data_IF_686948723929
#
_entry.id   IF_686948723929
#
_cell.length_a   1.000
_cell.length_b   1.000
_cell.length_c   1.000
_cell.angle_alpha   90.00
_cell.angle_beta   90.00
_cell.angle_gamma   90.00
#
_symmetry.space_group_name_H-M   'P 1'
#
loop_
_entity.id
_entity.type
_entity.pdbx_description
1 polymer ?
#
# COMPACT_ATOMS: atom_id res chain seq x y z
N UNK A 1 -6.98 -12.83 -57.13
CA UNK A 1 -6.63 -14.06 -56.45
C UNK A 1 -7.06 -15.14 -55.56
N UNK A 2 -7.88 -15.85 -55.61
CA UNK A 2 -9.18 -16.54 -54.66
C UNK A 2 -8.29 -17.48 -54.29
N UNK A 3 -8.45 -18.18 -52.60
CA UNK A 3 -8.23 -18.94 -52.34
C UNK A 3 -9.42 -19.60 -51.44
N UNK A 4 -9.69 -20.90 -51.77
CA UNK A 4 -10.90 -21.45 -51.51
C UNK A 4 -10.50 -22.12 -49.79
N UNK A 5 -12.08 -22.34 -49.04
CA UNK A 5 -11.51 -23.33 -47.46
C UNK A 5 -11.11 -24.54 -47.80
N UNK A 6 -10.84 -24.81 -46.31
CA UNK A 6 -10.76 -26.52 -46.24
C UNK A 6 -10.90 -26.42 -44.33
N UNK A 7 -12.06 -26.79 -43.95
CA UNK A 7 -11.94 -27.25 -42.70
C UNK A 7 -12.18 -28.88 -41.81
N UNK A 8 -10.98 -29.07 -41.19
CA UNK A 8 -10.64 -30.21 -40.73
C UNK A 8 -11.35 -31.38 -39.39
N UNK A 9 -12.37 -31.48 -39.76
CA UNK A 9 -13.24 -32.62 -39.55
C UNK A 9 -12.41 -33.22 -37.88
N UNK A 10 -13.59 -33.75 -36.95
CA UNK A 10 -14.14 -35.22 -36.20
C UNK A 10 -13.06 -35.43 -34.94
N UNK A 11 -13.21 -35.79 -33.93
CA UNK A 11 -14.26 -37.06 -33.92
C UNK A 11 -14.76 -36.89 -31.77
N UNK A 12 -15.93 -37.59 -32.14
CA UNK A 12 -16.68 -37.76 -30.56
C UNK A 12 -17.21 -39.39 -30.32
N UNK A 13 -16.68 -40.03 -28.96
CA UNK A 13 -16.67 -41.18 -28.57
C UNK A 13 -16.43 -41.20 -26.81
N UNK A 14 -16.54 -41.64 -26.17
CA UNK A 14 -17.26 -42.84 -25.61
C UNK A 14 -17.37 -42.88 -24.11
N UNK A 15 -18.38 -44.01 -23.90
CA UNK A 15 -18.99 -44.26 -21.98
C UNK A 15 -18.14 -45.49 -21.69
N UNK A 16 -17.64 -45.61 -20.53
CA UNK A 16 -18.40 -45.25 -18.92
C UNK A 16 -17.92 -46.13 -18.13
N UNK A 17 -18.50 -45.98 -16.68
CA UNK A 17 -18.93 -46.91 -15.64
C UNK A 17 -17.29 -47.42 -14.89
N UNK A 18 -17.52 -47.10 -13.58
CA UNK A 18 -17.15 -47.46 -12.10
C UNK A 18 -15.75 -48.17 -11.42
N UNK A 19 -15.43 -47.60 -10.15
CA UNK A 19 -14.18 -48.22 -9.81
C UNK A 19 -13.30 -47.84 -8.41
N UNK A 20 -13.94 -47.94 -7.11
CA UNK A 20 -13.35 -48.14 -6.28
C UNK A 20 -12.03 -47.71 -6.13
N UNK A 21 -11.63 -46.78 -5.55
CA UNK A 21 -10.05 -46.89 -4.86
C UNK A 21 -9.34 -45.10 -4.49
N UNK A 22 -8.64 -45.25 -2.95
CA UNK A 22 -8.42 -44.37 -2.55
C UNK A 22 -8.38 -42.77 -1.95
N UNK A 23 -7.98 -42.29 -0.99
CA UNK A 23 -7.89 -40.99 -0.30
C UNK A 23 -6.97 -40.02 -1.17
N UNK A 24 -7.05 -38.93 -1.65
CA UNK A 24 -6.27 -38.02 -1.85
C UNK A 24 -6.88 -36.63 -2.01
N UNK A 25 -6.66 -36.01 -0.73
CA UNK A 25 -7.66 -34.56 -0.50
C UNK A 25 -6.96 -33.34 -1.29
N UNK A 26 -7.32 -33.50 -2.75
CA UNK A 26 -7.21 -32.70 -3.61
C UNK A 26 -8.06 -31.53 -3.21
N UNK A 27 -8.21 -30.39 -2.23
CA UNK A 27 -8.33 -29.25 -1.78
C UNK A 27 -7.97 -28.42 -3.11
N UNK A 28 -9.08 -27.55 -3.86
CA UNK A 28 -8.16 -26.66 -4.61
C UNK A 28 -7.93 -25.31 -3.85
N UNK A 29 -6.39 -24.93 -4.04
CA UNK A 29 -6.07 -23.83 -3.61
C UNK A 29 -6.30 -22.94 -4.90
N UNK A 30 -7.44 -22.56 -4.65
CA UNK A 30 -8.38 -21.23 -4.63
C UNK A 30 -7.81 -20.38 -3.99
N UNK A 31 -6.80 -19.58 -2.96
CA UNK A 31 -6.89 -18.95 -2.20
C UNK A 31 -7.26 -17.57 -2.96
N UNK A 32 -8.05 -17.10 -2.42
CA UNK A 32 -8.74 -16.03 -2.44
C UNK A 32 -7.85 -14.48 -2.58
N UNK A 33 -7.22 -14.13 -3.82
CA UNK A 33 -6.03 -13.09 -3.87
C UNK A 33 -6.92 -11.81 -4.16
N UNK A 34 -8.11 -11.68 -2.92
CA UNK A 34 -8.66 -10.27 -2.85
C UNK A 34 -9.29 -10.11 -1.29
N UNK A 35 -8.07 -9.03 -0.99
CA UNK A 35 -9.13 -8.91 0.44
C UNK A 35 -7.58 -8.55 1.90
N UNK A 36 -6.63 -8.60 1.20
CA UNK A 36 -5.42 -8.65 2.15
C UNK A 36 -3.95 -8.20 1.76
N UNK A 37 -4.62 -6.73 2.19
CA UNK A 37 -3.32 -5.58 1.89
C UNK A 37 -3.33 -4.52 2.46
N UNK A 38 -2.07 -3.65 2.72
CA UNK A 38 -2.00 -2.84 3.58
C UNK A 38 -1.66 -2.95 5.18
N UNK A 39 -3.25 -3.02 5.60
CA UNK A 39 -3.20 -3.66 7.12
C UNK A 39 -2.68 -5.16 7.68
N UNK A 40 -2.44 -6.04 6.79
CA UNK A 40 -2.16 -7.08 7.21
C UNK A 40 0.03 -7.26 7.56
N UNK A 41 0.06 -6.32 6.62
CA UNK A 41 1.33 -6.03 6.91
C UNK A 41 1.92 -5.10 8.03
N UNK A 42 0.84 -4.47 8.79
CA UNK A 42 1.12 -3.69 9.66
C UNK A 42 0.80 -4.45 10.91
N UNK A 43 -0.28 -5.63 10.83
CA UNK A 43 -0.11 -6.36 11.95
C UNK A 43 0.38 -7.25 11.66
N UNK A 44 1.24 -7.80 10.88
CA UNK A 44 2.29 -8.93 11.14
C UNK A 44 3.76 -8.20 11.57
N UNK A 45 4.04 -7.04 11.02
CA UNK A 45 5.09 -6.96 10.82
C UNK A 45 5.79 -4.56 11.92
N UNK A 46 4.46 -4.33 12.33
CA UNK A 46 4.69 -3.09 13.24
C UNK A 46 4.66 -3.56 14.36
N UNK A 47 4.83 -2.59 14.77
CA UNK A 47 5.83 -2.87 16.37
C UNK A 47 6.34 -3.92 16.97
N UNK A 48 7.72 -4.13 15.59
CA UNK A 48 8.03 -4.95 16.14
C UNK A 48 10.17 -4.21 15.52
N UNK A 49 10.92 -4.68 16.30
CA UNK A 49 12.18 -4.19 15.82
C UNK A 49 12.59 -4.80 14.56
N UNK A 50 13.30 -4.74 13.54
CA UNK A 50 12.95 -5.76 12.33
C UNK A 50 14.31 -5.39 12.24
N UNK A 51 15.30 -4.26 11.83
CA UNK A 51 16.49 -3.77 11.44
C UNK A 51 17.54 -4.37 12.81
N UNK A 52 17.14 -4.68 13.79
CA UNK A 52 17.86 -5.25 15.28
C UNK A 52 18.64 -3.93 15.94
N UNK A 53 18.16 -2.77 15.66
CA UNK A 53 18.97 -1.79 16.50
C UNK A 53 18.53 -1.65 18.05
N UNK A 54 17.34 -1.93 18.38
CA UNK A 54 16.81 -1.55 19.63
C UNK A 54 15.93 -0.64 19.61
N UNK A 55 15.19 -0.32 18.88
CA UNK A 55 13.95 1.10 18.93
C UNK A 55 13.07 0.10 17.77
N UNK A 56 11.87 1.03 17.73
CA UNK A 56 10.98 0.62 16.58
C UNK A 56 10.36 1.48 16.30
N UNK A 57 10.69 2.12 14.77
CA UNK A 57 10.16 3.04 14.12
C UNK A 57 9.16 2.19 12.97
N UNK A 58 7.48 2.47 13.25
CA UNK A 58 6.86 2.58 12.20
C UNK A 58 6.84 3.83 11.72
N UNK A 59 7.40 4.50 10.31
CA UNK A 59 7.44 5.74 10.01
C UNK A 59 5.88 5.63 8.34
N UNK A 60 5.26 6.52 8.92
CA UNK A 60 4.70 7.15 7.69
C UNK A 60 4.85 7.96 7.02
N UNK A 61 5.05 7.69 5.68
CA UNK A 61 5.25 8.32 4.59
C UNK A 61 3.98 9.08 3.52
N UNK A 62 3.79 10.12 3.73
CA UNK A 62 2.60 10.54 3.24
C UNK A 62 2.85 11.89 2.68
N UNK A 63 2.20 12.42 1.30
CA UNK A 63 2.30 13.80 0.94
C UNK A 63 1.77 14.30 -0.91
N UNK A 64 2.12 14.39 -1.18
CA UNK A 64 1.57 15.07 -2.48
C UNK A 64 1.15 14.13 -3.84
N UNK A 65 0.32 13.55 -4.43
CA UNK A 65 -0.21 12.96 -5.40
C UNK A 65 0.70 13.23 -6.59
N UNK A 66 1.70 14.38 -6.67
CA UNK A 66 1.98 15.12 -8.10
C UNK A 66 3.48 15.44 -7.90
N UNK A 67 3.70 15.44 -6.76
CA UNK A 67 4.92 15.74 -6.52
C UNK A 67 5.98 13.92 -6.71
N UNK A 68 7.14 14.03 -7.83
CA UNK A 68 7.93 13.19 -8.29
C UNK A 68 9.45 13.58 -8.64
N UNK A 69 10.11 14.71 -7.73
CA UNK A 69 11.59 14.67 -7.57
C UNK A 69 12.32 13.83 -6.43
N UNK A 70 12.64 12.66 -7.10
CA UNK A 70 13.06 11.43 -6.24
C UNK A 70 14.41 12.17 -5.08
N UNK A 71 15.37 13.29 -6.15
CA UNK A 71 16.19 13.38 -5.61
C UNK A 71 15.92 14.25 -4.06
N UNK A 72 15.08 15.42 -4.28
CA UNK A 72 14.21 15.95 -3.53
C UNK A 72 14.18 15.24 -2.19
N UNK A 73 13.25 14.27 -3.07
CA UNK A 73 12.70 13.20 -1.58
C UNK A 73 13.42 12.44 -0.87
N UNK A 74 14.68 11.90 -1.42
CA UNK A 74 15.65 10.98 -1.00
C UNK A 74 16.35 12.12 0.13
N UNK A 75 16.89 12.98 -0.32
CA UNK A 75 17.57 14.04 0.80
C UNK A 75 16.16 14.50 1.76
N UNK A 76 15.27 14.46 1.83
CA UNK A 76 14.52 14.56 3.04
C UNK A 76 14.01 13.27 3.59
N UNK A 77 13.98 12.42 3.16
CA UNK A 77 14.17 11.05 4.01
C UNK A 77 15.10 10.44 4.34
N UNK A 78 16.78 10.59 4.15
CA UNK A 78 17.82 10.52 4.72
C UNK A 78 17.80 11.48 5.86
N UNK A 79 17.58 13.43 5.66
CA UNK A 79 17.48 14.11 6.93
C UNK A 79 16.85 13.40 7.82
N UNK A 80 15.12 12.70 7.45
CA UNK A 80 14.70 12.89 8.62
C UNK A 80 15.14 11.53 9.55
N UNK A 81 16.02 10.21 9.21
CA UNK A 81 16.57 8.91 9.43
C UNK A 81 17.70 9.50 9.99
N UNK A 82 18.71 10.27 9.33
CA UNK A 82 19.66 10.61 10.37
C UNK A 82 19.06 11.68 12.19
N UNK A 83 18.05 12.24 12.42
CA UNK A 83 17.79 12.63 13.14
C UNK A 83 16.99 11.59 14.43
N UNK A 84 16.19 10.79 13.79
CA UNK A 84 15.62 9.78 14.34
C UNK A 84 15.70 8.32 14.07
N UNK A 85 16.42 8.11 13.68
CA UNK A 85 16.89 6.42 13.31
C UNK A 85 16.01 5.52 11.92
N UNK A 86 16.92 4.39 12.02
CA UNK A 86 16.42 3.87 10.78
C UNK A 86 15.10 3.20 10.66
N UNK A 87 14.18 3.45 9.57
CA UNK A 87 12.67 2.47 9.94
C UNK A 87 12.97 1.22 9.71
N UNK A 88 12.02 0.90 10.30
CA UNK A 88 11.77 -1.04 10.34
C UNK A 88 10.24 -0.90 9.60
N UNK A 89 9.46 -0.20 9.42
CA UNK A 89 8.36 -0.34 8.57
C UNK A 89 7.96 0.87 7.77
N UNK A 90 8.10 0.89 6.59
CA UNK A 90 7.32 2.02 6.21
C UNK A 90 5.81 1.58 5.87
N UNK A 91 5.36 3.03 6.18
CA UNK A 91 3.23 2.84 5.66
C UNK A 91 3.08 4.01 5.22
N UNK A 92 2.32 3.54 3.58
CA UNK A 92 2.11 4.30 2.69
C UNK A 92 0.39 4.29 2.12
N UNK A 93 -0.20 5.42 1.75
CA UNK A 93 -1.68 5.27 0.92
C UNK A 93 -1.91 4.50 -0.30
N UNK A 94 -0.58 4.12 -1.08
CA UNK A 94 -0.98 3.63 -2.20
C UNK A 94 -1.38 4.12 -3.44
N UNK A 95 -1.19 5.82 -3.01
CA UNK A 95 -1.66 6.80 -3.80
C UNK A 95 -0.10 6.66 -5.18
N UNK A 96 -0.69 7.75 -5.82
CA UNK A 96 0.45 8.31 -6.48
C UNK A 96 1.78 9.14 -5.90
N UNK A 97 2.77 9.94 -6.53
CA UNK A 97 3.30 10.62 -5.86
C UNK A 97 4.17 9.74 -5.14
N UNK A 98 4.29 10.95 -3.42
CA UNK A 98 4.74 10.78 -2.72
C UNK A 98 5.37 9.08 -2.28
N UNK A 99 3.89 8.74 -2.47
CA UNK A 99 3.95 7.01 -2.19
C UNK A 99 4.33 6.75 -2.66
N UNK A 100 4.31 6.48 -4.12
CA UNK A 100 5.29 5.77 -5.33
C UNK A 100 6.71 6.04 -4.62
N UNK A 101 7.03 6.85 -4.47
CA UNK A 101 8.87 7.33 -4.21
C UNK A 101 9.04 6.55 -2.64
N UNK A 102 8.31 6.67 -1.76
CA UNK A 102 8.56 5.81 -0.55
C UNK A 102 8.17 4.33 -1.07
N UNK A 103 7.44 3.88 -2.22
CA UNK A 103 7.69 2.58 -2.02
C UNK A 103 9.02 2.20 -2.48
N UNK A 104 8.88 3.24 -3.91
CA UNK A 104 10.86 3.15 -4.53
C UNK A 104 12.13 3.21 -3.50
N UNK A 105 12.00 4.16 -2.51
CA UNK A 105 13.12 3.93 -1.39
C UNK A 105 12.75 3.12 -0.83
N UNK A 106 11.82 2.43 0.00
CA UNK A 106 11.78 1.25 0.90
C UNK A 106 12.36 0.19 -0.33
N UNK A 107 12.45 -0.01 -1.32
CA UNK A 107 12.80 -1.43 -2.41
C UNK A 107 14.20 -1.22 -2.59
N UNK A 108 14.76 -0.16 -2.75
CA UNK A 108 16.13 0.36 -2.85
C UNK A 108 17.02 0.18 -1.80
N UNK A 109 16.03 0.34 -0.63
CA UNK A 109 17.06 0.06 0.91
C UNK A 109 16.20 -1.08 1.95
N UNK A 110 15.74 -1.94 0.92
CA UNK A 110 15.13 -3.26 1.50
C UNK A 110 14.52 -3.17 2.72
N UNK A 111 14.13 -2.03 2.88
CA UNK A 111 12.88 -1.86 4.37
C UNK A 111 11.73 -2.42 3.47
N UNK A 112 10.83 -2.71 4.57
CA UNK A 112 10.02 -3.34 4.58
C UNK A 112 8.72 -2.48 4.88
N UNK A 113 7.70 -2.90 3.65
CA UNK A 113 6.52 -1.56 3.58
C UNK A 113 4.88 -2.36 3.49
N UNK A 114 4.30 -1.42 4.10
CA UNK A 114 2.99 -1.55 3.97
C UNK A 114 2.42 -0.23 3.50
N UNK A 115 1.66 -0.98 2.49
CA UNK A 115 0.78 -0.13 1.32
C UNK A 115 -0.85 -0.14 0.88
N UNK A 116 -1.68 0.61 1.51
CA UNK A 116 -2.81 0.18 1.62
C UNK A 116 -3.50 0.68 0.34
N UNK A 117 -2.89 -0.09 -1.02
CA UNK A 117 -3.91 -0.36 -1.76
C UNK A 117 -5.16 -0.45 -2.44
N UNK A 118 -6.07 -1.25 -1.21
CA UNK A 118 -7.15 -1.74 -0.82
C UNK A 118 -8.32 -0.35 -0.88
N UNK A 119 -7.66 0.56 -0.38
CA UNK A 119 -8.33 1.46 -0.20
C UNK A 119 -8.92 2.36 -1.55
N UNK A 120 -8.29 1.89 -2.48
CA UNK A 120 -8.79 2.67 -3.38
C UNK A 120 -9.21 1.08 -4.61
N UNK A 121 -9.84 0.05 -4.34
CA UNK A 121 -10.81 -1.03 -5.03
C UNK A 121 -12.37 -0.91 -4.43
N UNK A 122 -12.75 0.15 -3.77
CA UNK A 122 -14.23 0.21 -3.39
C UNK A 122 -14.43 0.97 -4.30
N UNK A 123 -15.82 0.59 -5.16
CA UNK A 123 -16.80 1.11 -6.47
C UNK A 123 -17.68 2.14 -5.70
N UNK A 124 -17.86 1.82 -4.23
CA UNK A 124 -18.47 2.98 -3.36
C UNK A 124 -17.80 5.13 -3.08
N UNK A 125 -16.44 4.78 -3.68
CA UNK A 125 -15.54 5.75 -3.39
C UNK A 125 -15.82 6.66 -4.57
N UNK A 126 -17.06 7.41 -4.66
CA UNK A 126 -17.12 8.35 -5.58
C UNK A 126 -16.61 9.33 -6.04
N UNK A 127 -15.76 9.88 -6.89
CA UNK A 127 -14.63 10.98 -7.42
C UNK A 127 -15.66 12.39 -7.30
N UNK A 128 -16.79 12.36 -6.67
CA UNK A 128 -17.72 13.54 -6.05
C UNK A 128 -17.42 14.08 -4.99
N UNK A 129 -16.21 15.14 -5.02
CA UNK A 129 -16.69 16.12 -3.84
C UNK A 129 -17.94 16.90 -3.28
N UNK A 130 -18.53 16.01 -2.72
CA UNK A 130 -19.55 16.03 -2.12
C UNK A 130 -19.49 16.59 -0.78
N UNK A 131 -19.49 17.75 -0.51
CA UNK A 131 -19.04 18.56 1.11
C UNK A 131 -19.74 17.55 2.26
N UNK A 132 -19.27 16.50 2.48
CA UNK A 132 -19.92 15.74 3.84
C UNK A 132 -18.79 16.14 4.95
N UNK A 133 -18.84 16.64 6.14
CA UNK A 133 -17.87 16.95 7.70
C UNK A 133 -16.93 15.75 7.82
N UNK A 134 -15.78 16.20 8.23
CA UNK A 134 -15.18 15.31 7.97
C UNK A 134 -14.76 14.23 8.89
N UNK A 135 -15.11 13.12 8.62
CA UNK A 135 -14.93 11.84 9.38
C UNK A 135 -13.23 11.81 8.60
N UNK A 136 -13.08 11.39 9.15
CA UNK A 136 -11.26 10.39 9.20
C UNK A 136 -11.16 9.61 7.97
N UNK A 137 -11.10 9.65 6.72
CA UNK A 137 -10.98 8.51 5.77
C UNK A 137 -10.62 6.94 6.17
N UNK A 138 -11.09 6.14 6.02
CA UNK A 138 -10.76 4.78 6.91
C UNK A 138 -9.33 4.40 6.61
N UNK A 139 -8.41 4.77 5.59
CA UNK A 139 -6.85 5.38 5.13
C UNK A 139 -5.95 6.27 6.18
N UNK A 140 -6.63 6.64 6.73
CA UNK A 140 -6.00 7.97 7.53
C UNK A 140 -6.13 7.33 9.08
N UNK A 141 -6.80 6.83 9.35
CA UNK A 141 -6.76 5.97 10.52
C UNK A 141 -6.33 4.68 10.55
N UNK A 142 -6.11 3.97 9.48
CA UNK A 142 -5.25 2.70 9.20
C UNK A 142 -3.77 3.03 9.25
N UNK A 143 -3.34 4.39 8.68
CA UNK A 143 -2.28 4.84 8.85
C UNK A 143 -1.80 5.32 9.93
N UNK A 144 -2.54 6.21 10.66
CA UNK A 144 -2.40 6.93 12.13
C UNK A 144 -2.33 6.33 13.25
N UNK A 145 -3.29 4.39 12.96
CA UNK A 145 -3.07 3.87 13.98
C UNK A 145 -1.69 2.46 14.05
N UNK A 146 -1.13 2.72 12.67
CA UNK A 146 -0.28 1.76 12.47
C UNK A 146 1.30 2.70 12.66
N UNK A 147 1.43 4.29 12.91
CA UNK A 147 2.17 4.78 12.73
C UNK A 147 2.82 4.63 13.91
N UNK A 148 4.31 5.36 14.27
CA UNK A 148 4.96 5.98 15.32
C UNK A 148 5.41 7.50 15.13
N UNK A 149 5.75 7.34 13.94
CA UNK A 149 6.22 8.87 13.32
C UNK A 149 5.83 9.17 11.92
N UNK A 150 5.69 10.09 11.65
CA UNK A 150 5.04 10.64 10.34
C UNK A 150 5.98 11.77 9.82
N UNK A 151 6.17 11.52 8.26
CA UNK A 151 7.13 12.32 7.47
C UNK A 151 6.11 13.14 6.47
N UNK A 152 5.51 13.89 6.49
CA UNK A 152 4.73 14.36 5.70
C UNK A 152 5.11 15.43 4.65
N UNK A 153 5.17 15.62 3.46
CA UNK A 153 5.72 15.99 2.11
C UNK A 153 4.42 16.53 1.05
N UNK A 154 3.39 17.97 1.81
CA UNK A 154 2.55 18.29 1.01
C UNK A 154 2.74 19.16 0.29
N UNK A 155 2.05 19.07 -1.12
CA UNK A 155 2.63 20.94 -1.66
C UNK A 155 1.43 21.41 -1.26
N UNK A 156 1.15 22.58 -2.11
CA UNK A 156 0.02 23.76 -1.29
C UNK A 156 -1.18 23.15 -1.73
N UNK A 157 -1.51 22.19 -2.57
CA UNK A 157 -2.94 21.75 -3.02
C UNK A 157 -3.26 19.82 -2.50
N UNK A 158 -2.55 19.92 -1.50
CA UNK A 158 -2.49 18.64 -0.98
C UNK A 158 -3.65 19.05 0.53
N UNK A 159 -4.46 18.78 0.13
CA UNK A 159 -5.75 18.52 1.10
C UNK A 159 -5.98 17.79 1.90
N UNK A 160 -5.63 16.35 1.82
CA UNK A 160 -5.58 15.41 2.21
C UNK A 160 -4.43 15.35 3.38
N UNK A 161 -3.08 14.97 2.58
CA UNK A 161 -2.30 15.72 3.28
C UNK A 161 -1.91 16.41 5.13
N UNK A 162 -2.69 17.16 4.67
CA UNK A 162 -2.99 18.43 5.58
C UNK A 162 -3.88 17.55 7.09
N UNK A 163 -4.94 17.25 6.57
CA UNK A 163 -5.78 16.16 7.53
C UNK A 163 -4.92 15.17 8.20
N UNK A 164 -4.12 14.77 7.59
CA UNK A 164 -3.29 13.53 8.50
C UNK A 164 -2.29 14.28 9.20
N UNK A 165 -1.40 15.30 9.03
CA UNK A 165 -0.60 16.43 9.51
C UNK A 165 -1.77 16.99 10.76
N UNK A 166 -2.27 17.38 10.93
CA UNK A 166 -3.02 17.76 12.03
C UNK A 166 -4.03 16.58 12.48
N UNK A 167 -3.72 15.38 12.20
CA UNK A 167 -4.64 14.58 13.02
C UNK A 167 -3.60 13.19 14.02
N UNK A 168 -2.44 13.38 13.25
CA UNK A 168 -0.94 13.40 13.75
C UNK A 168 -0.32 13.82 14.98
N UNK A 169 -0.33 15.74 14.40
CA UNK A 169 -0.45 16.10 16.07
C UNK A 169 -1.75 15.83 17.08
N UNK A 170 -2.82 16.25 16.60
CA UNK A 170 -3.68 15.78 18.07
C UNK A 170 -3.80 14.25 18.62
N UNK A 171 -3.18 13.68 18.18
CA UNK A 171 -3.07 12.29 18.49
C UNK A 171 -1.38 12.36 19.46
N UNK A 172 -0.65 13.37 19.45
CA UNK A 172 0.88 13.22 19.71
C UNK A 172 1.93 12.36 18.62
N UNK A 173 1.20 12.17 18.07
CA UNK A 173 2.26 11.35 16.89
C UNK A 173 3.87 12.41 16.97
N UNK A 174 4.69 11.85 15.88
CA UNK A 174 5.79 12.79 15.85
C UNK A 174 5.30 13.16 14.43
N UNK A 175 5.66 14.12 14.05
CA UNK A 175 5.19 14.79 12.95
C UNK A 175 6.18 15.78 11.78
N UNK A 176 6.93 15.26 11.00
CA UNK A 176 7.95 16.07 10.81
C UNK A 176 7.38 16.57 9.29
N UNK A 177 7.25 18.03 8.75
CA UNK A 177 6.37 18.62 7.35
C UNK A 177 7.89 19.36 6.71
N UNK A 178 7.53 18.54 5.52
CA UNK A 178 8.62 18.91 4.61
C UNK A 178 8.05 19.83 3.24
N UNK A 179 7.02 20.71 3.16
CA UNK A 179 6.67 21.09 2.17
C UNK A 179 7.20 21.31 0.89
N UNK A 180 6.36 20.86 -0.16
CA UNK A 180 7.29 20.33 -1.67
C UNK A 180 6.52 21.32 -2.78
N UNK A 181 6.96 21.51 -3.92
CA UNK A 181 6.12 22.30 -5.06
C UNK A 181 5.06 20.84 -6.00
#
# INVERSE_FOLDING_TARGET
MLYSIEEGKIQKTTESHIGSGCLLSTTPIGRSMAGHAGQDTVERLGSRDLNLDGEIINLAIVGSSRFYDFMAFEIAVESWVNDNGYPDLIIVGGASGVDYMAERWADNNSVQIAVFTEEWSDPNRSLVDRGRAEAANTLTEKILSGASHILAMPSPTSKWTRIVIEQAVSRGIPTDVHEVE
#
